data_IF_886334864218
#
_entry.id   IF_886334864218
#
_cell.length_a   1.000
_cell.length_b   1.000
_cell.length_c   1.000
_cell.angle_alpha   90.00
_cell.angle_beta   90.00
_cell.angle_gamma   90.00
#
_symmetry.space_group_name_H-M   'P 1'
#
loop_
_entity.id
_entity.type
_entity.pdbx_description
1 polymer ?
#
# COMPACT_ATOMS: atom_id res chain seq x y z
N UNK A 1 18.30 2.41 6.29
CA UNK A 1 17.27 1.05 6.06
C UNK A 1 17.76 -0.32 6.23
N UNK A 2 16.68 -1.19 6.56
CA UNK A 2 16.88 -2.40 7.12
C UNK A 2 16.36 -3.35 5.56
N UNK A 3 16.06 -2.86 4.55
CA UNK A 3 15.87 -3.79 3.47
C UNK A 3 14.55 -4.27 3.27
N UNK A 4 13.72 -3.57 4.44
CA UNK A 4 12.46 -4.45 4.57
C UNK A 4 11.27 -4.26 3.36
N UNK A 5 9.94 -5.21 2.57
CA UNK A 5 9.40 -4.40 2.24
C UNK A 5 8.03 -4.10 3.09
N UNK A 6 7.42 -2.61 2.76
CA UNK A 6 6.29 -2.13 3.26
C UNK A 6 5.15 -2.11 2.65
N UNK A 7 4.33 -1.92 3.28
CA UNK A 7 2.55 -1.65 2.89
C UNK A 7 2.21 -0.69 3.45
N UNK A 8 0.98 0.14 3.16
CA UNK A 8 0.22 1.38 4.00
C UNK A 8 -1.23 0.42 4.34
N UNK A 9 -1.24 0.46 5.75
CA UNK A 9 -2.62 0.66 6.30
C UNK A 9 -2.75 1.85 6.51
N UNK A 10 -4.69 1.45 7.22
CA UNK A 10 -5.51 2.42 7.26
C UNK A 10 -5.68 2.24 8.74
N UNK A 11 -5.32 0.91 9.58
CA UNK A 11 -6.24 0.14 10.83
C UNK A 11 -7.31 0.91 11.25
N UNK A 12 -8.36 1.15 9.95
CA UNK A 12 -9.56 1.57 9.85
C UNK A 12 -10.34 0.45 10.95
N UNK A 13 -11.61 1.49 12.06
CA UNK A 13 -12.30 1.09 12.91
C UNK A 13 -13.57 0.84 12.29
N UNK A 14 -13.89 2.29 11.67
CA UNK A 14 -15.09 2.69 10.91
C UNK A 14 -14.83 3.22 9.38
N UNK A 15 -16.15 2.83 8.89
CA UNK A 15 -16.15 3.01 7.79
C UNK A 15 -15.41 4.52 6.91
N UNK A 16 -15.76 5.20 7.67
CA UNK A 16 -14.92 7.10 7.30
C UNK A 16 -13.28 6.94 7.61
N UNK A 17 -12.70 5.85 8.38
CA UNK A 17 -11.34 5.74 8.25
C UNK A 17 -10.77 5.12 7.44
N UNK A 18 -11.49 4.82 6.03
CA UNK A 18 -10.90 3.99 5.03
C UNK A 18 -9.96 5.48 4.05
N UNK A 19 -8.86 5.17 3.55
CA UNK A 19 -8.27 5.89 2.94
C UNK A 19 -8.87 6.36 1.36
N UNK A 20 -8.58 7.27 1.05
CA UNK A 20 -8.91 7.85 0.05
C UNK A 20 -7.72 7.70 -1.13
N UNK A 21 -7.78 7.34 -2.60
CA UNK A 21 -6.60 7.62 -3.28
C UNK A 21 -5.75 9.04 -3.25
N UNK A 22 -6.09 10.31 -3.23
CA UNK A 22 -5.59 11.06 -2.66
C UNK A 22 -5.00 11.53 -1.09
N UNK A 23 -5.53 10.33 -0.16
CA UNK A 23 -5.37 10.28 1.16
C UNK A 23 -4.04 9.28 0.85
N UNK A 24 -4.16 8.67 0.50
CA UNK A 24 -2.79 7.74 0.12
C UNK A 24 -1.48 8.34 -0.51
N UNK A 25 -1.71 9.09 -1.32
CA UNK A 25 -0.73 9.74 -2.10
C UNK A 25 -0.47 10.42 -1.11
N UNK A 26 -1.16 11.53 -0.43
CA UNK A 26 -0.54 12.63 0.67
C UNK A 26 0.28 11.60 1.84
N UNK A 27 -0.05 10.87 2.26
CA UNK A 27 0.35 9.78 3.41
C UNK A 27 2.32 9.59 2.83
N UNK A 28 2.19 9.02 1.86
CA UNK A 28 3.15 8.56 1.11
C UNK A 28 3.96 9.51 0.98
N UNK A 29 4.04 10.44 0.01
CA UNK A 29 4.91 11.78 0.06
C UNK A 29 4.87 12.17 1.33
N UNK A 30 4.21 12.09 2.28
CA UNK A 30 4.68 13.00 3.53
C UNK A 30 5.39 12.52 4.31
N UNK A 31 5.36 10.96 4.00
CA UNK A 31 6.29 10.03 4.70
C UNK A 31 7.84 10.00 4.42
N UNK A 32 7.92 11.36 2.97
CA UNK A 32 9.29 11.36 2.07
C UNK A 32 9.77 10.12 1.19
N UNK A 33 8.82 9.59 0.40
CA UNK A 33 9.24 8.81 -0.30
C UNK A 33 8.96 9.19 -1.73
N UNK A 34 9.75 8.40 -2.68
CA UNK A 34 9.62 9.10 -4.49
C UNK A 34 8.95 8.20 -5.01
N UNK A 35 8.71 8.54 -6.23
CA UNK A 35 7.92 8.11 -7.22
C UNK A 35 7.77 6.55 -7.35
N UNK A 36 8.78 5.67 -6.93
CA UNK A 36 8.75 4.64 -7.37
C UNK A 36 9.09 3.64 -6.15
N UNK A 37 8.90 4.31 -4.64
CA UNK A 37 8.77 4.03 -3.73
C UNK A 37 7.18 3.95 -3.17
N UNK A 38 6.64 5.03 -3.61
CA UNK A 38 5.18 5.26 -3.49
C UNK A 38 4.46 4.49 -3.88
N UNK A 39 4.74 4.28 -5.24
CA UNK A 39 4.28 2.82 -6.09
C UNK A 39 4.24 1.51 -5.63
N UNK A 40 5.72 1.51 -5.43
CA UNK A 40 6.05 0.16 -4.51
C UNK A 40 4.94 -0.14 -3.14
N UNK A 41 4.90 0.78 -2.47
CA UNK A 41 4.47 0.63 -1.31
C UNK A 41 2.52 0.44 -1.49
N UNK A 42 2.26 1.43 -2.43
CA UNK A 42 0.86 1.46 -2.38
C UNK A 42 -0.19 0.27 -3.61
N UNK A 43 1.12 -0.52 -5.11
CA UNK A 43 0.39 -1.38 -5.84
C UNK A 43 1.16 -2.59 -5.63
N UNK A 44 2.41 -2.56 -5.65
CA UNK A 44 2.87 -3.66 -5.72
C UNK A 44 3.88 -4.66 -4.70
N UNK A 45 3.62 -3.96 -3.49
CA UNK A 45 3.72 -5.01 -2.58
C UNK A 45 2.78 -5.45 -1.84
N UNK A 46 1.87 -4.53 -1.47
CA UNK A 46 0.45 -5.37 -1.24
C UNK A 46 -0.12 -6.94 -1.79
N UNK A 47 0.21 -6.36 -3.07
CA UNK A 47 -0.18 -7.80 -4.12
C UNK A 47 1.15 -8.95 -3.93
N UNK A 48 2.46 -8.59 -3.57
CA UNK A 48 3.64 -9.22 -3.53
C UNK A 48 2.86 -10.22 -2.43
N UNK A 49 2.50 -9.39 -1.02
CA UNK A 49 2.48 -10.02 0.18
C UNK A 49 0.88 -11.00 -0.05
N UNK A 50 0.10 -10.39 -0.17
CA UNK A 50 -1.13 -11.76 -0.55
C UNK A 50 -0.90 -12.54 -1.57
N UNK A 51 0.00 -12.56 -2.30
CA UNK A 51 0.46 -13.89 -3.39
C UNK A 51 1.68 -14.53 -2.44
N UNK A 52 2.31 -14.04 -1.60
CA UNK A 52 2.82 -15.09 -0.67
C UNK A 52 2.43 -15.57 0.16
N UNK A 53 0.84 -15.04 0.66
CA UNK A 53 -0.43 -15.49 1.75
C UNK A 53 -1.42 -16.72 1.07
N UNK A 54 -0.63 -16.81 -0.16
CA UNK A 54 -1.58 -17.97 -1.39
C UNK A 54 -2.68 -17.30 -1.99
N UNK A 55 -3.03 -16.01 -1.80
CA UNK A 55 -4.30 -15.43 -2.20
C UNK A 55 -3.53 -14.54 -3.74
N UNK A 56 -4.36 -15.10 -4.73
CA UNK A 56 -3.31 -14.58 -6.38
C UNK A 56 -4.08 -13.30 -6.20
N UNK A 57 -3.19 -12.30 -6.92
CA UNK A 57 -3.28 -11.01 -7.60
C UNK A 57 -4.79 -11.42 -8.40
N UNK A 58 -5.72 -10.83 -7.64
CA UNK A 58 -6.91 -10.76 -8.39
C UNK A 58 -6.57 -9.91 -9.85
N UNK A 59 -7.41 -11.08 -11.51
CA UNK A 59 -7.08 -10.73 -12.97
C UNK A 59 -7.52 -9.11 -12.15
N UNK A 60 -7.51 -8.50 -13.62
CA UNK A 60 -8.57 -6.96 -13.34
C UNK A 60 -9.83 -7.34 -13.90
N UNK A 61 -10.90 -6.61 -13.88
CA UNK A 61 -12.00 -7.19 -14.24
C UNK A 61 -12.04 -5.94 -15.51
#
# INVERSE_FOLDING_TARGET
EAGAVTVLDSDAHEPDDLLTPDMLQKVAKGAGLNDDEIHALLETNPRKLLAKLGFPAAHPA
#
